data_IF_989275318478
#
_entry.id   IF_989275318478
#
_cell.length_a   1.000
_cell.length_b   1.000
_cell.length_c   1.000
_cell.angle_alpha   90.00
_cell.angle_beta   90.00
_cell.angle_gamma   90.00
#
_symmetry.space_group_name_H-M   'P 1'
#
loop_
_entity.id
_entity.type
_entity.pdbx_description
1 polymer ?
#
# COMPACT_ATOMS: atom_id res chain seq x y z
N UNK A 1 24.56 -62.24 11.40
CA UNK A 1 24.55 -62.27 12.51
C UNK A 1 23.47 -61.64 13.41
N UNK A 2 22.36 -61.97 14.11
CA UNK A 2 21.81 -60.88 15.36
C UNK A 2 22.11 -61.41 16.71
N UNK A 3 21.88 -60.29 17.92
CA UNK A 3 21.21 -59.33 18.07
C UNK A 3 21.76 -58.20 18.09
N UNK A 4 21.49 -56.98 18.93
CA UNK A 4 20.75 -56.85 19.96
C UNK A 4 20.60 -55.04 20.12
N UNK A 5 19.46 -54.44 21.20
CA UNK A 5 19.05 -53.27 21.39
C UNK A 5 19.34 -53.35 22.91
N UNK A 6 20.05 -52.43 23.84
CA UNK A 6 19.42 -51.31 24.55
C UNK A 6 19.92 -50.20 24.34
N UNK A 7 19.21 -48.96 25.09
CA UNK A 7 18.00 -48.54 25.79
C UNK A 7 18.02 -48.59 27.32
N UNK A 8 17.63 -46.76 27.31
CA UNK A 8 17.59 -46.41 28.54
C UNK A 8 18.77 -46.10 29.37
N UNK A 9 18.91 -45.06 30.36
CA UNK A 9 17.91 -44.04 31.18
C UNK A 9 18.25 -42.65 31.54
N UNK A 10 18.16 -41.49 31.28
CA UNK A 10 16.93 -41.16 31.62
C UNK A 10 17.00 -40.41 33.47
N UNK A 11 17.33 -38.93 33.93
CA UNK A 11 16.57 -38.02 34.85
C UNK A 11 18.52 -37.66 35.49
N UNK A 12 18.39 -36.93 36.22
CA UNK A 12 16.95 -35.51 36.82
C UNK A 12 17.91 -35.02 37.33
N UNK A 13 16.61 -33.19 37.87
CA UNK A 13 17.01 -32.58 39.21
C UNK A 13 18.85 -31.52 39.26
N UNK A 14 18.53 -30.83 39.89
CA UNK A 14 17.79 -29.51 40.54
C UNK A 14 18.80 -28.34 40.91
N UNK A 15 18.65 -27.18 40.64
CA UNK A 15 18.05 -26.01 41.82
C UNK A 15 19.47 -25.92 42.96
N UNK A 16 19.26 -24.74 43.13
CA UNK A 16 20.05 -23.53 44.84
C UNK A 16 21.06 -23.72 44.57
N UNK A 17 21.98 -22.68 44.73
CA UNK A 17 21.67 -21.18 45.58
C UNK A 17 22.66 -20.46 45.99
N UNK A 18 22.99 -19.11 46.06
CA UNK A 18 24.06 -18.34 46.51
C UNK A 18 23.97 -16.59 46.04
N UNK A 19 24.22 -15.58 47.37
CA UNK A 19 24.28 -14.66 46.98
C UNK A 19 25.47 -14.05 46.95
N UNK A 20 25.58 -13.00 46.79
CA UNK A 20 27.25 -11.63 47.03
C UNK A 20 28.22 -12.26 47.45
N UNK A 21 29.09 -11.37 46.98
CA UNK A 21 30.82 -11.54 47.53
C UNK A 21 31.20 -10.34 47.02
N UNK A 22 31.42 -8.81 46.92
CA UNK A 22 31.98 -8.24 46.19
C UNK A 22 33.26 -7.54 46.90
N UNK A 23 34.67 -7.56 45.79
CA UNK A 23 35.01 -5.96 45.82
C UNK A 23 36.29 -6.67 44.99
N UNK A 24 36.88 -5.32 43.73
CA UNK A 24 38.24 -5.22 43.49
C UNK A 24 39.59 -6.48 43.22
N UNK A 25 39.77 -6.01 41.96
CA UNK A 25 40.31 -4.71 41.73
C UNK A 25 41.22 -5.60 40.04
N UNK A 26 40.91 -4.60 39.21
CA UNK A 26 42.54 -4.20 37.97
C UNK A 26 42.89 -5.46 36.63
N UNK A 27 41.99 -4.98 35.74
CA UNK A 27 42.95 -5.12 34.22
C UNK A 27 43.56 -6.45 33.67
N UNK A 28 43.05 -6.75 32.57
CA UNK A 28 43.53 -6.77 31.58
C UNK A 28 42.66 -6.75 30.28
N UNK A 29 43.08 -6.07 29.03
CA UNK A 29 42.35 -5.50 28.33
C UNK A 29 41.73 -6.88 27.04
N UNK A 30 40.58 -7.60 26.90
CA UNK A 30 40.36 -8.05 25.95
C UNK A 30 39.48 -7.59 24.79
N UNK A 31 39.62 -6.78 24.09
CA UNK A 31 38.80 -5.73 23.18
C UNK A 31 38.32 -6.67 21.74
N UNK A 32 37.34 -7.26 22.11
CA UNK A 32 36.07 -7.90 20.97
C UNK A 32 35.53 -6.84 20.46
N UNK A 33 34.89 -6.73 19.02
CA UNK A 33 34.27 -5.56 18.39
C UNK A 33 33.03 -5.06 18.63
N UNK A 34 32.12 -5.38 19.85
CA UNK A 34 31.03 -5.27 20.31
C UNK A 34 30.39 -4.08 19.79
N UNK A 35 29.87 -4.15 18.55
CA UNK A 35 29.09 -2.70 18.11
C UNK A 35 28.13 -2.58 19.31
N UNK A 36 27.89 -1.58 20.17
CA UNK A 36 26.75 -0.99 20.70
C UNK A 36 25.40 -1.19 20.20
N UNK A 37 24.46 -2.14 20.33
CA UNK A 37 23.08 -1.75 20.05
C UNK A 37 22.58 -0.51 19.82
N UNK A 38 22.37 0.28 18.57
CA UNK A 38 22.19 1.37 18.37
C UNK A 38 20.70 1.92 19.38
N UNK A 39 21.16 2.93 19.96
CA UNK A 39 20.24 3.53 20.86
C UNK A 39 19.21 3.74 20.25
N UNK A 40 17.83 2.69 20.40
CA UNK A 40 16.68 3.53 20.16
C UNK A 40 16.31 4.81 20.31
N UNK A 41 16.48 5.60 19.14
CA UNK A 41 16.26 6.86 18.84
C UNK A 41 14.66 7.06 19.58
N UNK A 42 13.78 6.94 20.30
CA UNK A 42 12.95 7.18 21.30
C UNK A 42 12.72 8.57 21.53
N UNK A 43 12.89 9.43 19.89
CA UNK A 43 12.23 10.85 19.98
C UNK A 43 11.02 11.14 20.46
N UNK A 44 10.61 11.67 21.01
CA UNK A 44 9.66 12.08 22.02
C UNK A 44 8.65 12.13 20.84
N UNK A 45 7.43 11.13 21.45
CA UNK A 45 6.57 11.41 20.30
C UNK A 45 5.88 12.69 20.20
N UNK A 46 5.83 13.38 19.12
CA UNK A 46 5.06 14.63 19.26
C UNK A 46 4.10 14.67 18.74
N UNK A 47 3.35 14.80 20.32
CA UNK A 47 1.59 14.63 20.48
C UNK A 47 1.28 15.44 19.41
N UNK A 48 1.87 16.68 18.87
CA UNK A 48 1.33 17.85 17.99
C UNK A 48 1.52 17.05 16.75
N UNK A 49 2.19 16.30 16.51
CA UNK A 49 2.22 15.33 14.98
C UNK A 49 1.10 14.11 14.99
N UNK A 50 0.09 14.11 15.47
CA UNK A 50 -0.72 13.36 15.35
C UNK A 50 -2.60 13.70 14.79
N UNK A 51 -2.92 12.79 13.41
CA UNK A 51 -3.71 13.58 13.02
C UNK A 51 -5.12 14.46 13.56
N UNK A 52 -5.23 15.72 12.99
CA UNK A 52 -6.81 16.01 13.90
C UNK A 52 -7.92 15.95 13.10
N UNK A 53 -9.22 15.25 13.70
CA UNK A 53 -10.14 14.83 13.38
C UNK A 53 -10.93 16.25 12.61
N UNK A 54 -10.99 16.47 11.13
CA UNK A 54 -11.62 17.28 10.66
C UNK A 54 -13.09 16.83 10.09
N UNK A 55 -13.64 17.92 10.17
CA UNK A 55 -15.20 17.42 9.66
C UNK A 55 -15.48 17.28 7.51
N UNK A 56 -16.05 17.01 7.19
CA UNK A 56 -16.16 17.16 5.52
C UNK A 56 -15.73 18.16 5.39
N UNK A 57 -16.66 19.52 5.48
CA UNK A 57 -16.52 20.87 5.16
C UNK A 57 -15.18 21.30 5.35
N UNK A 58 -14.30 20.80 6.67
CA UNK A 58 -12.74 21.42 6.58
C UNK A 58 -12.06 20.59 5.74
N UNK A 59 -11.98 19.77 5.60
CA UNK A 59 -11.28 18.58 4.53
C UNK A 59 -11.87 19.05 3.06
N UNK A 60 -12.38 19.51 2.72
CA UNK A 60 -12.89 19.96 1.88
C UNK A 60 -12.44 21.10 1.15
N UNK A 61 -12.57 22.14 2.01
CA UNK A 61 -11.88 23.70 2.46
C UNK A 61 -10.06 23.82 2.24
N UNK A 62 -9.88 22.97 2.93
CA UNK A 62 -8.42 22.32 2.98
C UNK A 62 -7.87 21.68 1.46
N UNK A 63 -8.93 20.75 0.50
CA UNK A 63 -8.70 20.71 -0.43
C UNK A 63 -8.08 21.94 -1.65
N UNK A 64 -9.75 22.50 -1.35
CA UNK A 64 -9.48 23.62 -2.29
C UNK A 64 -8.63 24.20 -2.12
N UNK A 65 -8.12 25.13 -0.77
CA UNK A 65 -7.11 25.85 -0.74
C UNK A 65 -5.67 25.01 -0.83
N UNK A 66 -5.63 24.02 -1.34
CA UNK A 66 -4.08 23.33 -1.96
C UNK A 66 -4.31 23.45 -3.06
N UNK A 67 -5.57 23.12 -3.96
CA UNK A 67 -5.53 23.42 -5.68
C UNK A 67 -5.38 24.67 -5.82
N UNK A 68 -6.19 25.64 -5.46
CA UNK A 68 -5.60 27.19 -5.56
C UNK A 68 -4.11 27.58 -6.14
N UNK A 69 -3.52 26.64 -4.61
CA UNK A 69 -2.48 27.14 -4.27
C UNK A 69 -1.32 26.26 -5.53
N UNK A 70 -1.41 25.33 -5.77
CA UNK A 70 -0.66 24.34 -7.14
C UNK A 70 0.05 25.05 -7.72
N UNK A 71 -0.09 25.79 -8.58
CA UNK A 71 1.02 27.35 -9.20
C UNK A 71 2.44 27.70 -8.55
N UNK A 72 1.72 28.09 -7.24
CA UNK A 72 2.93 28.63 -6.25
C UNK A 72 3.97 27.57 -5.55
N UNK A 73 3.05 26.37 -5.08
CA UNK A 73 3.80 25.20 -4.74
C UNK A 73 4.14 24.48 -6.00
N UNK A 74 4.18 24.45 -6.59
CA UNK A 74 5.24 23.91 -8.43
C UNK A 74 6.42 24.99 -8.46
N UNK A 75 6.22 26.09 -8.18
CA UNK A 75 7.34 27.07 -8.61
C UNK A 75 8.17 26.89 -6.85
N UNK A 76 7.93 27.32 -6.34
CA UNK A 76 8.82 26.94 -4.81
C UNK A 76 9.55 25.62 -4.83
N UNK A 77 8.85 24.25 -5.14
CA UNK A 77 9.34 23.38 -5.58
C UNK A 77 10.63 23.49 -6.58
N UNK A 78 10.36 24.21 -7.48
CA UNK A 78 11.39 24.13 -8.50
C UNK A 78 10.70 23.62 -9.59
N UNK A 79 10.17 22.88 -9.74
CA UNK A 79 9.44 21.70 -10.58
C UNK A 79 9.26 23.12 -12.62
N UNK A 80 9.63 22.12 -13.56
CA UNK A 80 9.39 22.10 -14.36
C UNK A 80 8.43 22.87 -15.22
N UNK A 81 8.04 24.07 -16.19
CA UNK A 81 7.25 24.84 -16.71
C UNK A 81 6.13 23.88 -17.16
N UNK A 82 6.45 22.60 -17.79
CA UNK A 82 5.72 21.46 -18.22
C UNK A 82 4.94 20.85 -16.96
N UNK A 83 5.37 20.88 -15.91
CA UNK A 83 4.81 19.85 -14.70
C UNK A 83 3.71 20.59 -14.06
N UNK A 84 2.53 20.31 -13.57
CA UNK A 84 1.52 20.66 -12.94
C UNK A 84 1.26 19.90 -11.66
N UNK A 85 1.23 19.91 -10.46
CA UNK A 85 0.79 19.41 -9.06
C UNK A 85 -0.99 19.22 -9.43
N UNK A 86 -1.25 18.37 -8.90
CA UNK A 86 -2.69 17.58 -9.03
C UNK A 86 -2.97 17.40 -7.60
N UNK A 87 -3.40 17.90 -6.64
CA UNK A 87 -4.22 17.66 -5.40
C UNK A 87 -4.80 16.45 -5.27
N UNK A 88 -4.85 15.12 -4.40
CA UNK A 88 -4.84 14.05 -4.11
C UNK A 88 -6.05 13.91 -2.44
N UNK A 89 -4.55 14.65 -1.31
CA UNK A 89 -5.42 14.81 -0.35
C UNK A 89 -4.83 15.95 0.59
N UNK A 90 -5.18 16.00 1.79
CA UNK A 90 -4.67 16.68 2.92
C UNK A 90 -5.13 16.74 4.02
N UNK A 91 -4.43 16.03 4.79
CA UNK A 91 -4.05 15.84 6.07
C UNK A 91 -3.84 16.77 6.78
N UNK A 92 -4.08 16.95 8.41
CA UNK A 92 -4.06 18.15 9.46
C UNK A 92 -3.96 17.54 10.25
N UNK A 93 -2.18 17.81 11.14
CA UNK A 93 -1.63 17.66 12.19
C UNK A 93 -2.93 18.96 13.42
N UNK A 94 -2.61 17.99 14.52
CA UNK A 94 -2.95 18.62 16.05
C UNK A 94 -2.62 20.07 16.05
N UNK A 95 -0.69 20.31 16.06
CA UNK A 95 -0.23 21.18 16.06
C UNK A 95 -0.23 22.25 14.55
N UNK A 96 -1.48 22.04 13.67
CA UNK A 96 -1.55 22.80 12.48
C UNK A 96 -0.97 22.65 11.56
N UNK A 97 0.26 21.40 11.34
CA UNK A 97 1.05 21.24 10.17
C UNK A 97 -0.14 20.39 9.21
N UNK A 98 0.32 21.05 7.52
CA UNK A 98 -0.60 20.75 6.76
C UNK A 98 0.59 19.32 5.91
N UNK A 99 -0.11 17.98 5.20
CA UNK A 99 0.29 17.11 5.08
C UNK A 99 -0.36 17.22 3.25
N UNK A 100 0.03 17.49 2.37
CA UNK A 100 -0.74 17.82 1.00
C UNK A 100 -0.47 16.96 0.00
N UNK A 101 -1.08 15.63 -0.41
CA UNK A 101 -0.38 14.81 -1.08
C UNK A 101 -0.76 15.18 -2.92
N UNK A 102 0.23 15.25 -3.49
CA UNK A 102 0.18 15.72 -5.08
C UNK A 102 0.36 14.41 -5.84
N UNK A 103 -0.20 14.52 -6.69
CA UNK A 103 0.02 13.59 -7.93
C UNK A 103 0.88 14.45 -8.84
N UNK A 104 1.71 14.24 -10.36
CA UNK A 104 2.51 15.34 -11.06
C UNK A 104 1.31 14.83 -12.27
N UNK A 105 1.29 16.25 -13.26
CA UNK A 105 1.30 15.58 -14.60
C UNK A 105 2.58 16.73 -15.45
N UNK A 106 3.21 15.86 -16.82
CA UNK A 106 4.05 16.63 -17.76
C UNK A 106 3.69 16.68 -18.71
N UNK A 107 3.25 17.96 -18.94
CA UNK A 107 2.78 18.32 -20.35
C UNK A 107 1.35 17.98 -20.83
N UNK A 108 0.79 17.92 -19.69
CA UNK A 108 -1.21 17.18 -19.68
C UNK A 108 -0.60 15.67 -19.41
N UNK A 109 -0.11 14.96 -19.72
CA UNK A 109 0.46 13.13 -19.55
C UNK A 109 0.37 13.40 -17.88
N UNK A 110 -0.17 12.23 -17.38
CA UNK A 110 -0.14 11.79 -16.15
C UNK A 110 1.29 11.37 -15.71
N UNK A 111 1.96 11.69 -14.18
CA UNK A 111 3.62 11.14 -14.31
C UNK A 111 2.98 9.69 -12.60
N UNK A 112 3.43 8.61 -13.13
CA UNK A 112 3.47 7.81 -12.26
C UNK A 112 4.50 7.40 -11.56
N UNK A 113 4.75 7.15 -10.27
CA UNK A 113 5.64 7.14 -8.94
C UNK A 113 6.30 8.58 -8.93
N UNK A 114 5.70 9.68 -9.46
CA UNK A 114 6.46 10.52 -9.40
C UNK A 114 6.05 11.46 -8.37
N UNK A 115 5.31 10.64 -7.61
CA UNK A 115 4.26 11.88 -6.88
C UNK A 115 5.00 12.83 -5.13
N UNK A 116 4.55 13.31 -4.85
CA UNK A 116 5.18 14.39 -3.90
C UNK A 116 4.10 14.46 -2.64
N UNK A 117 4.62 14.43 -1.60
CA UNK A 117 3.91 15.07 -0.07
C UNK A 117 4.99 16.44 0.29
N UNK A 118 3.77 17.20 0.34
CA UNK A 118 4.22 19.01 0.84
C UNK A 118 3.85 18.73 1.98
N UNK A 119 4.59 19.12 2.95
CA UNK A 119 4.66 19.83 4.31
C UNK A 119 5.07 20.84 4.78
N UNK A 120 3.26 21.67 5.05
CA UNK A 120 3.34 23.13 5.47
C UNK A 120 3.15 23.12 6.85
N UNK A 121 4.39 23.69 7.45
CA UNK A 121 3.97 24.26 8.85
C UNK A 121 2.82 24.67 9.20
N UNK A 122 2.73 24.87 10.84
CA UNK A 122 1.65 25.64 11.42
C UNK A 122 2.22 27.38 11.00
N UNK A 123 0.52 27.84 10.88
CA UNK A 123 1.40 29.22 10.61
C UNK A 123 1.96 30.19 11.40
N UNK A 124 2.00 29.81 12.67
CA UNK A 124 3.23 30.57 13.48
C UNK A 124 4.51 30.18 13.36
N UNK A 125 4.99 28.97 12.15
CA UNK A 125 6.36 28.70 11.91
C UNK A 125 6.51 29.37 10.14
N UNK A 126 5.02 29.13 9.51
CA UNK A 126 5.27 29.73 8.24
C UNK A 126 5.94 30.57 7.22
N UNK A 127 7.36 30.74 7.72
CA UNK A 127 8.50 31.35 6.95
C UNK A 127 8.62 31.31 5.93
N UNK A 128 7.98 31.11 4.82
CA UNK A 128 8.12 30.30 3.44
C UNK A 128 8.61 28.94 3.50
N UNK A 129 9.10 28.43 4.46
CA UNK A 129 9.54 26.81 4.42
C UNK A 129 8.38 25.96 4.64
N UNK A 130 8.18 25.23 3.01
CA UNK A 130 8.10 24.24 3.07
C UNK A 130 8.51 22.68 2.85
N UNK A 131 8.50 21.98 3.40
CA UNK A 131 9.51 20.73 3.23
C UNK A 131 8.73 20.02 2.10
N UNK A 132 9.25 18.78 1.50
CA UNK A 132 8.94 18.00 0.51
C UNK A 132 9.14 16.44 0.50
N UNK A 133 8.61 15.59 0.56
CA UNK A 133 8.90 14.02 0.67
C UNK A 133 8.50 13.74 -1.09
N UNK A 134 9.34 13.19 -1.92
CA UNK A 134 9.05 12.95 -3.18
C UNK A 134 9.39 11.07 -3.07
N UNK A 135 8.65 10.68 -3.87
CA UNK A 135 8.48 9.68 -4.56
C UNK A 135 9.88 9.19 -5.17
N UNK A 136 9.88 9.55 -6.51
CA UNK A 136 11.13 10.43 -7.07
C UNK A 136 11.35 11.56 -7.27
N UNK A 137 12.83 11.97 -6.97
CA UNK A 137 13.65 13.04 -7.25
C UNK A 137 14.08 13.74 -8.28
N UNK A 138 14.12 12.90 -8.97
CA UNK A 138 13.99 12.84 -11.04
C UNK A 138 13.62 13.95 -10.93
N UNK A 139 14.27 15.02 -11.96
CA UNK A 139 13.45 15.87 -12.73
C UNK A 139 12.64 15.60 -13.87
N UNK A 140 11.29 15.50 -14.10
CA UNK A 140 10.80 15.14 -15.11
C UNK A 140 11.16 15.74 -16.21
N UNK A 141 11.67 15.24 -17.17
CA UNK A 141 11.84 15.45 -18.64
C UNK A 141 11.99 14.13 -19.68
N UNK A 142 11.68 14.46 -20.69
CA UNK A 142 11.35 13.92 -21.71
C UNK A 142 11.75 14.34 -23.13
N UNK A 143 12.53 13.51 -23.85
CA UNK A 143 12.75 13.84 -25.28
C UNK A 143 11.43 14.79 -26.48
N UNK A 144 10.36 14.05 -26.16
CA UNK A 144 9.16 13.80 -27.00
C UNK A 144 7.82 13.19 -25.92
N UNK A 145 6.67 13.61 -26.42
CA UNK A 145 5.62 13.35 -25.72
C UNK A 145 4.67 12.51 -26.90
N UNK A 146 5.52 12.32 -28.10
CA UNK A 146 4.67 11.76 -28.92
C UNK A 146 5.49 9.78 -28.92
N UNK A 147 4.44 8.89 -28.79
CA UNK A 147 4.76 8.17 -29.19
C UNK A 147 5.20 7.19 -30.36
N UNK A 148 6.44 6.26 -30.30
CA UNK A 148 6.62 5.32 -31.68
C UNK A 148 5.86 4.40 -32.04
N UNK A 149 5.59 3.74 -30.07
CA UNK A 149 5.51 2.67 -29.89
C UNK A 149 3.30 2.45 -30.36
N UNK A 150 2.74 2.09 -31.06
CA UNK A 150 1.71 2.26 -31.37
C UNK A 150 0.63 1.75 -30.64
N UNK A 151 -0.01 2.41 -29.59
CA UNK A 151 -1.41 1.89 -28.32
C UNK A 151 -1.55 0.60 -28.76
N UNK A 152 -1.91 -0.09 -29.37
CA UNK A 152 -2.62 -1.30 -29.73
C UNK A 152 -1.47 -2.01 -29.90
N UNK A 153 0.29 -2.19 -30.11
CA UNK A 153 1.07 -2.38 -29.80
C UNK A 153 1.58 -3.07 -28.27
N UNK A 154 1.29 -1.71 -27.55
CA UNK A 154 1.44 -2.13 -26.33
C UNK A 154 0.40 -2.63 -25.22
N UNK A 155 -0.77 -2.51 -25.82
CA UNK A 155 -1.90 -3.71 -25.64
C UNK A 155 -1.90 -4.85 -26.01
N UNK A 156 -1.54 -5.17 -27.29
CA UNK A 156 -0.96 -6.60 -27.58
C UNK A 156 0.40 -7.21 -26.97
N UNK A 157 1.08 -6.30 -26.04
CA UNK A 157 2.29 -6.68 -25.10
C UNK A 157 1.97 -6.90 -24.03
N UNK A 158 0.73 -6.38 -22.95
CA UNK A 158 0.29 -6.35 -21.89
C UNK A 158 -0.44 -7.66 -21.87
N UNK A 159 -1.46 -7.62 -23.12
CA UNK A 159 -2.17 -9.30 -23.36
C UNK A 159 -1.26 -10.43 -23.22
N UNK A 160 0.02 -10.48 -23.90
CA UNK A 160 0.73 -11.63 -23.50
C UNK A 160 1.73 -11.36 -22.43
N UNK A 161 1.83 -10.35 -21.61
CA UNK A 161 2.46 -10.34 -19.95
C UNK A 161 0.97 -10.81 -19.81
N UNK A 162 -0.10 -10.60 -19.42
CA UNK A 162 -1.21 -11.07 -18.37
C UNK A 162 -1.13 -12.79 -19.47
N UNK A 163 -1.40 -13.20 -20.37
CA UNK A 163 -1.50 -14.50 -20.51
C UNK A 163 -0.26 -15.23 -19.69
N UNK A 164 0.98 -14.55 -20.06
CA UNK A 164 1.68 -15.61 -19.21
C UNK A 164 1.94 -15.03 -17.70
N UNK A 165 0.50 -15.05 -17.26
CA UNK A 165 0.48 -14.86 -15.65
C UNK A 165 -0.61 -15.62 -15.06
N UNK A 166 -0.92 -16.71 -16.41
CA UNK A 166 -2.16 -17.62 -16.30
C UNK A 166 -3.35 -17.03 -16.82
N UNK A 167 -3.49 -15.72 -16.68
CA UNK A 167 -4.78 -14.68 -16.48
C UNK A 167 -5.86 -15.29 -17.31
N UNK A 168 -7.14 -15.17 -16.44
CA UNK A 168 -8.52 -16.04 -17.22
C UNK A 168 -9.01 -15.00 -17.78
N UNK A 169 -9.64 -15.09 -18.77
CA UNK A 169 -10.18 -13.93 -19.71
C UNK A 169 -9.30 -12.44 -19.93
N UNK A 170 -8.63 -12.43 -20.06
CA UNK A 170 -7.94 -11.07 -20.19
C UNK A 170 -8.16 -10.17 -21.45
N UNK A 171 -8.28 -9.19 -20.71
CA UNK A 171 -8.94 -8.24 -21.83
C UNK A 171 -8.54 -6.73 -21.58
N UNK A 172 -8.22 -5.94 -22.76
CA UNK A 172 -7.66 -4.68 -22.57
C UNK A 172 -8.57 -3.56 -22.51
N UNK A 173 -9.00 -3.39 -21.50
CA UNK A 173 -10.01 -2.77 -20.63
C UNK A 173 -9.24 -0.86 -21.53
N UNK A 174 -8.13 -0.80 -20.86
CA UNK A 174 -7.95 0.76 -21.35
C UNK A 174 -6.38 0.94 -21.76
N UNK A 175 -5.82 1.83 -22.84
CA UNK A 175 -4.46 1.94 -22.73
C UNK A 175 -4.62 3.48 -22.55
N UNK A 176 -3.76 4.42 -22.32
CA UNK A 176 -3.73 5.78 -22.40
C UNK A 176 -1.47 6.08 -22.04
N UNK A 177 -1.00 6.82 -22.32
CA UNK A 177 -0.07 7.63 -21.88
C UNK A 177 0.09 8.41 -21.25
N UNK A 178 1.04 7.98 -20.26
CA UNK A 178 1.56 8.92 -19.11
C UNK A 178 3.41 9.03 -19.24
N UNK A 179 3.71 9.54 -18.58
CA UNK A 179 5.35 9.92 -17.82
C UNK A 179 5.48 8.58 -16.56
N UNK A 180 6.11 7.47 -17.10
CA UNK A 180 6.89 6.68 -16.12
C UNK A 180 7.74 7.60 -15.29
N UNK A 181 7.92 7.59 -14.11
CA UNK A 181 9.10 8.29 -13.52
C UNK A 181 8.96 6.65 -11.80
N UNK A 182 8.66 6.02 -11.64
CA UNK A 182 8.98 5.05 -10.40
C UNK A 182 10.22 4.74 -10.49
N UNK A 183 10.84 4.44 -11.21
CA UNK A 183 12.74 4.10 -11.34
C UNK A 183 13.44 4.77 -12.52
N UNK A 184 14.57 4.99 -12.04
CA UNK A 184 15.73 5.63 -12.85
C UNK A 184 15.36 6.81 -13.54
N UNK A 185 15.67 7.08 -15.00
CA UNK A 185 15.60 8.34 -15.73
C UNK A 185 13.90 8.55 -16.23
N UNK A 186 13.15 9.31 -16.26
CA UNK A 186 11.67 8.86 -16.46
C UNK A 186 11.20 9.02 -17.93
N UNK A 187 10.46 8.30 -18.25
CA UNK A 187 10.28 8.25 -19.66
C UNK A 187 8.61 8.39 -20.01
N UNK A 188 8.00 8.70 -21.43
CA UNK A 188 7.17 8.32 -21.86
C UNK A 188 6.78 6.94 -22.16
N UNK A 189 5.54 6.71 -21.93
CA UNK A 189 5.04 5.18 -21.42
C UNK A 189 3.81 4.90 -22.03
N UNK A 190 3.26 4.14 -21.96
CA UNK A 190 1.94 3.74 -22.20
C UNK A 190 1.57 2.49 -20.84
N UNK A 191 0.43 3.21 -20.34
CA UNK A 191 -0.21 2.29 -19.01
C UNK A 191 -1.31 1.92 -19.97
N UNK A 192 -1.20 0.19 -19.98
CA UNK A 192 -2.33 -0.57 -20.15
C UNK A 192 -3.21 -1.51 -19.08
N UNK A 193 -4.29 -1.08 -18.64
CA UNK A 193 -5.11 -2.02 -17.89
C UNK A 193 -5.53 -3.46 -18.50
N UNK A 194 -5.25 -4.39 -18.08
CA UNK A 194 -5.65 -5.65 -18.16
C UNK A 194 -6.76 -6.14 -17.43
N UNK A 195 -7.98 -6.11 -17.87
CA UNK A 195 -8.87 -6.86 -16.79
C UNK A 195 -8.93 -8.40 -17.04
N UNK A 196 -9.92 -9.22 -16.42
CA UNK A 196 -10.17 -10.67 -16.40
C UNK A 196 -10.39 -10.97 -15.03
N UNK A 197 -9.46 -12.12 -15.01
CA UNK A 197 -9.37 -12.60 -13.46
C UNK A 197 -7.87 -13.34 -13.29
N UNK A 198 -7.48 -14.16 -12.31
CA UNK A 198 -6.26 -14.28 -12.29
C UNK A 198 -6.28 -15.49 -12.14
N UNK A 199 -5.52 -16.55 -11.93
CA UNK A 199 -5.62 -18.31 -11.82
C UNK A 199 -6.30 -18.70 -10.76
N UNK A 200 -6.16 -18.35 -9.42
CA UNK A 200 -7.21 -18.33 -8.50
C UNK A 200 -8.22 -18.04 -8.91
N UNK A 201 -9.02 -17.16 -9.68
CA UNK A 201 -10.53 -16.57 -10.05
C UNK A 201 -10.76 -15.11 -9.47
N UNK A 202 -9.40 -14.82 -8.37
CA UNK A 202 -9.50 -13.51 -7.95
C UNK A 202 -10.06 -12.40 -9.13
N UNK A 203 -10.22 -10.99 -9.26
CA UNK A 203 -10.35 -9.92 -10.80
C UNK A 203 -9.13 -9.66 -10.58
N UNK A 204 -8.86 -9.49 -11.59
CA UNK A 204 -7.55 -8.98 -12.58
C UNK A 204 -7.80 -7.77 -12.87
N UNK A 205 -6.42 -6.68 -12.25
CA UNK A 205 -6.35 -5.09 -12.81
C UNK A 205 -5.09 -5.33 -13.00
N UNK A 206 -4.81 -5.80 -14.45
CA UNK A 206 -2.82 -5.62 -14.25
C UNK A 206 -2.39 -4.76 -15.09
N UNK A 207 -1.89 -3.95 -14.01
CA UNK A 207 -1.32 -2.51 -14.91
C UNK A 207 -0.22 -2.56 -15.53
N UNK A 208 -0.11 -2.61 -16.70
CA UNK A 208 1.37 -2.47 -17.43
C UNK A 208 2.09 -1.23 -18.00
N UNK A 209 3.18 -1.19 -17.68
CA UNK A 209 3.87 0.00 -18.00
C UNK A 209 4.87 -0.28 -19.35
N UNK A 210 4.56 0.22 -20.63
CA UNK A 210 5.28 -0.52 -21.30
C UNK A 210 6.08 1.11 -22.40
N UNK A 211 7.94 1.07 -22.13
CA UNK A 211 8.20 2.11 -22.95
C UNK A 211 7.77 2.37 -24.01
N UNK A 212 7.36 3.67 -24.79
CA UNK A 212 6.40 4.22 -25.36
C UNK A 212 7.03 4.35 -26.79
N UNK A 213 8.74 4.48 -26.65
CA UNK A 213 9.69 4.41 -28.09
C UNK A 213 10.06 3.28 -28.31
N UNK A 214 10.32 2.08 -27.07
CA UNK A 214 11.35 0.43 -27.26
C UNK A 214 10.32 -0.62 -27.27
N UNK A 215 9.53 -0.25 -26.68
CA UNK A 215 8.27 -1.08 -26.81
C UNK A 215 8.21 -2.27 -25.66
N UNK A 216 9.53 -2.11 -24.37
CA UNK A 216 10.15 -2.88 -23.59
C UNK A 216 8.83 -2.59 -22.56
N UNK A 217 8.76 -3.58 -21.87
CA UNK A 217 8.07 -3.77 -20.69
C UNK A 217 8.91 -2.84 -19.47
N UNK A 218 8.51 -1.74 -18.81
CA UNK A 218 9.30 -0.98 -17.71
C UNK A 218 9.21 -1.46 -16.37
N UNK A 219 7.65 -1.49 -16.34
CA UNK A 219 6.85 -2.15 -14.83
C UNK A 219 5.65 -2.69 -14.94
N UNK A 220 5.18 -3.56 -13.78
CA UNK A 220 3.76 -4.33 -14.00
C UNK A 220 3.51 -4.48 -12.78
N UNK A 221 2.56 -4.09 -12.21
CA UNK A 221 1.72 -4.26 -10.23
C UNK A 221 -0.05 -4.81 -11.14
N UNK A 222 -0.32 -5.44 -10.18
CA UNK A 222 -1.86 -5.89 -9.68
C UNK A 222 -2.41 -4.16 -9.04
N UNK A 223 -3.28 -3.87 -9.55
CA UNK A 223 -4.13 -2.94 -9.32
C UNK A 223 -5.30 -3.38 -8.36
N UNK A 224 -5.48 -4.67 -7.85
CA UNK A 224 -6.38 -5.26 -7.13
C UNK A 224 -5.74 -5.85 -5.57
N UNK A 225 -5.77 -5.07 -4.63
CA UNK A 225 -5.44 -5.56 -2.97
C UNK A 225 -6.41 -6.85 -2.66
N UNK A 226 -5.70 -7.68 -2.31
CA UNK A 226 -6.07 -8.92 -1.23
C UNK A 226 -5.60 -9.41 -0.21
N UNK A 227 -6.58 -9.25 0.73
CA UNK A 227 -6.31 -10.15 2.23
C UNK A 227 -6.49 -11.32 2.21
N UNK A 228 -5.89 -12.31 3.18
CA UNK A 228 -6.12 -13.84 3.69
C UNK A 228 -7.54 -13.49 4.20
N UNK A 229 -8.68 -14.81 3.47
CA UNK A 229 -9.55 -14.50 4.93
C UNK A 229 -9.41 -16.30 5.10
N UNK A 230 -9.44 -16.50 6.51
CA UNK A 230 -9.30 -18.26 7.31
C UNK A 230 -10.66 -18.10 8.34
N UNK A 231 -11.63 -18.65 6.96
CA UNK A 231 -13.10 -18.38 6.86
C UNK A 231 -13.41 -19.96 7.69
N UNK A 232 -14.73 -20.49 8.18
CA UNK A 232 -15.14 -21.05 8.78
C UNK A 232 -15.68 -22.02 7.74
N UNK A 233 -16.03 -21.83 6.82
CA UNK A 233 -16.72 -23.06 5.54
C UNK A 233 -15.54 -23.38 4.36
N UNK A 234 -15.56 -22.16 4.50
CA UNK A 234 -14.49 -22.74 3.07
C UNK A 234 -13.20 -22.41 3.23
N UNK A 235 -12.57 -22.65 3.87
CA UNK A 235 -10.55 -22.31 4.15
C UNK A 235 -10.49 -21.32 4.53
N UNK A 236 -9.11 -21.49 3.93
CA UNK A 236 -8.20 -20.36 3.87
C UNK A 236 -8.76 -19.68 1.92
N UNK A 237 -9.05 -18.45 1.82
CA UNK A 237 -9.22 -17.97 0.57
C UNK A 237 -8.79 -16.52 0.14
N UNK A 238 -8.64 -15.83 -1.12
CA UNK A 238 -8.35 -14.88 -1.30
C UNK A 238 -9.62 -13.67 -0.65
N UNK A 239 -9.78 -12.75 -0.49
CA UNK A 239 -10.82 -11.78 0.06
C UNK A 239 -9.96 -10.32 -0.54
N UNK A 240 -11.37 -9.65 -1.53
CA UNK A 240 -11.14 -8.29 -2.14
C UNK A 240 -11.14 -7.60 -0.98
N UNK A 241 -10.04 -6.60 -0.81
CA UNK A 241 -9.89 -6.08 0.37
C UNK A 241 -9.42 -4.19 -0.02
N UNK A 242 -9.87 -3.26 0.83
CA UNK A 242 -9.32 -1.77 0.67
C UNK A 242 -8.74 -1.30 2.35
N UNK A 243 -7.55 -1.22 1.64
CA UNK A 243 -6.40 -0.10 2.62
C UNK A 243 -7.24 1.45 3.06
N UNK A 244 -7.03 1.90 3.70
CA UNK A 244 -7.55 3.23 4.23
C UNK A 244 -6.88 3.79 5.23
N UNK A 245 -5.42 4.80 5.08
CA UNK A 245 -4.39 5.07 5.89
C UNK A 245 -3.36 3.46 6.34
N UNK A 246 -3.27 3.44 8.03
CA UNK A 246 -2.98 2.03 8.73
C UNK A 246 -4.08 1.12 8.96
N UNK A 247 -5.41 0.90 8.29
CA UNK A 247 -6.64 0.06 8.45
C UNK A 247 -6.98 -0.50 7.64
N UNK A 248 -6.96 -2.19 6.70
CA UNK A 248 -7.80 -2.28 5.71
C UNK A 248 -9.44 -2.48 6.22
N UNK A 249 -10.38 -2.73 5.30
CA UNK A 249 -11.46 -3.23 5.38
C UNK A 249 -12.19 -4.32 4.30
N UNK A 250 -12.92 -4.73 4.69
CA UNK A 250 -13.78 -5.45 3.86
C UNK A 250 -14.52 -4.92 2.94
N UNK A 251 -14.25 -4.17 2.12
CA UNK A 251 -14.61 -3.63 0.83
C UNK A 251 -14.04 -4.53 -0.30
N UNK A 252 -15.18 -4.81 -0.97
CA UNK A 252 -14.95 -5.33 -2.24
C UNK A 252 -15.83 -3.88 -3.40
N UNK A 253 -14.65 -3.32 -3.62
CA UNK A 253 -14.71 -1.96 -4.85
C UNK A 253 -14.70 -2.76 -5.81
N UNK A 254 -14.54 -4.04 -6.35
CA UNK A 254 -14.53 -4.40 -7.65
C UNK A 254 -16.08 -5.34 -7.91
N UNK A 255 -16.95 -6.01 -7.29
CA UNK A 255 -17.86 -6.63 -7.40
C UNK A 255 -19.04 -6.02 -6.84
N UNK A 256 -19.50 -4.93 -7.14
CA UNK A 256 -20.45 -4.09 -7.59
C UNK A 256 -20.59 -3.15 -5.87
N UNK A 257 -19.11 -3.20 -5.38
CA UNK A 257 -18.97 -2.58 -4.07
C UNK A 257 -19.12 -2.68 -2.76
N UNK A 258 -19.08 -3.84 -2.79
CA UNK A 258 -19.84 -4.94 -1.52
C UNK A 258 -18.92 -4.40 0.02
N UNK A 259 -19.52 -4.59 0.66
CA UNK A 259 -18.88 -4.06 1.87
C UNK A 259 -19.35 -4.91 3.42
N UNK A 260 -18.61 -5.84 4.05
CA UNK A 260 -19.09 -6.29 5.50
C UNK A 260 -18.86 -5.06 6.55
N UNK A 261 -19.86 -5.25 7.55
CA UNK A 261 -20.50 -4.88 8.79
C UNK A 261 -20.52 -6.01 9.97
N UNK A 262 -19.52 -5.51 10.91
CA UNK A 262 -20.07 -5.57 12.53
C UNK A 262 -20.72 -5.15 13.04
N UNK A 263 -21.43 -6.14 13.36
CA UNK A 263 -23.26 -5.70 14.05
C UNK A 263 -22.97 -5.80 15.48
N UNK A 264 -21.80 -5.84 15.69
CA UNK A 264 -21.28 -6.40 17.48
C UNK A 264 -22.65 -6.95 18.39
N UNK A 265 -22.20 -8.77 17.72
CA UNK A 265 -23.85 -9.23 18.13
C UNK A 265 -24.93 -8.58 17.93
N UNK A 266 -25.67 -7.49 17.51
CA UNK A 266 -26.67 -7.54 17.20
C UNK A 266 -27.26 -8.23 16.18
N UNK A 267 -28.69 -7.93 15.92
CA UNK A 267 -28.96 -8.67 14.62
C UNK A 267 -30.08 -7.46 14.25
N UNK A 268 -30.13 -6.12 13.78
CA UNK A 268 -30.62 -5.30 13.05
C UNK A 268 -29.32 -4.27 13.17
N UNK A 269 -30.03 -3.02 12.12
CA UNK A 269 -29.32 -1.60 12.11
C UNK A 269 -27.86 -1.93 11.27
N UNK A 270 -27.31 -0.95 10.69
CA UNK A 270 -26.32 -0.87 9.69
C UNK A 270 -25.10 -1.53 10.31
N UNK A 271 -24.42 -1.61 11.44
CA UNK A 271 -23.37 -1.68 11.93
C UNK A 271 -22.28 -0.99 12.00
N UNK A 272 -21.00 -1.16 12.16
CA UNK A 272 -19.90 -0.74 11.51
C UNK A 272 -19.17 -1.31 10.53
N UNK A 273 -18.35 -1.05 9.57
CA UNK A 273 -17.44 -1.02 8.82
C UNK A 273 -16.12 -2.04 8.99
N UNK A 274 -16.18 -3.21 8.90
CA UNK A 274 -15.73 -4.26 9.15
C UNK A 274 -13.94 -4.05 9.39
N UNK A 275 -13.12 -3.82 9.75
CA UNK A 275 -12.21 -3.04 9.58
C UNK A 275 -10.87 -3.72 10.41
N UNK A 276 -9.52 -3.71 10.23
CA UNK A 276 -8.63 -4.23 11.08
C UNK A 276 -7.29 -3.35 10.65
N UNK A 277 -6.31 -3.56 11.36
CA UNK A 277 -4.60 -3.12 11.19
C UNK A 277 -3.64 -4.03 10.40
N UNK A 278 -3.70 -5.40 10.18
CA UNK A 278 -3.38 -6.46 9.09
C UNK A 278 -4.33 -6.72 7.75
N UNK A 279 -3.87 -7.42 6.48
CA UNK A 279 -5.21 -8.07 5.84
C UNK A 279 -5.26 -9.51 5.83
N UNK A 280 -5.39 -9.88 7.37
CA UNK A 280 -5.59 -11.17 7.29
C UNK A 280 -6.37 -11.73 8.46
N UNK A 281 -7.95 -12.11 7.56
CA UNK A 281 -9.17 -11.84 8.28
C UNK A 281 -9.56 -13.14 9.10
N UNK A 282 -9.55 -13.39 10.39
CA UNK A 282 -9.69 -14.48 11.19
C UNK A 282 -9.17 -15.63 11.23
N UNK A 283 -9.73 -16.59 11.82
CA UNK A 283 -8.89 -17.64 12.35
C UNK A 283 -9.56 -18.97 12.29
N UNK A 284 -10.18 -19.58 11.65
CA UNK A 284 -11.37 -20.40 11.67
C UNK A 284 -12.10 -20.45 12.56
N UNK A 285 -12.16 -20.11 13.88
CA UNK A 285 -13.09 -20.19 14.51
C UNK A 285 -13.68 -19.31 14.83
N UNK A 286 -15.68 -19.79 15.34
CA UNK A 286 -16.63 -19.47 15.80
C UNK A 286 -16.54 -18.69 17.06
N UNK A 287 -15.65 -18.03 17.84
CA UNK A 287 -15.04 -16.90 18.76
C UNK A 287 -14.79 -15.72 18.02
N UNK A 288 -13.95 -15.27 16.68
CA UNK A 288 -13.07 -14.49 15.93
C UNK A 288 -14.49 -14.13 15.16
N UNK A 289 -14.70 -12.97 15.34
CA UNK A 289 -15.59 -12.20 14.66
C UNK A 289 -15.18 -11.96 13.17
N UNK A 290 -13.71 -12.31 12.87
CA UNK A 290 -13.30 -11.49 11.04
C UNK A 290 -13.28 -12.79 10.71
N UNK A 291 -13.22 -14.46 11.33
CA UNK A 291 -13.39 -15.65 10.48
C UNK A 291 -15.14 -15.48 10.00
N UNK A 292 -16.14 -14.82 10.74
CA UNK A 292 -17.33 -14.80 10.47
C UNK A 292 -17.51 -13.59 9.04
N UNK A 293 -16.89 -12.58 9.30
CA UNK A 293 -16.73 -11.33 8.26
C UNK A 293 -15.99 -12.04 7.40
N UNK A 294 -15.15 -12.48 7.17
CA UNK A 294 -14.72 -13.39 5.99
C UNK A 294 -15.41 -14.08 5.39
N UNK A 295 -15.73 -15.16 6.22
CA UNK A 295 -17.27 -15.85 5.82
C UNK A 295 -18.22 -15.44 5.03
N UNK A 296 -18.89 -13.94 5.04
CA UNK A 296 -19.94 -13.15 4.89
C UNK A 296 -19.21 -12.26 3.35
N UNK A 297 -17.57 -12.07 3.59
CA UNK A 297 -17.65 -11.90 2.80
C UNK A 297 -17.09 -12.35 1.12
N UNK A 298 -16.74 -13.48 1.65
CA UNK A 298 -16.35 -14.62 0.92
C UNK A 298 -17.83 -14.96 0.11
N UNK A 299 -18.75 -15.34 0.76
CA UNK A 299 -19.81 -15.73 -0.47
C UNK A 299 -20.70 -14.74 -0.84
N UNK A 300 -20.45 -13.50 -0.43
CA UNK A 300 -20.70 -11.87 -1.27
C UNK A 300 -20.50 -12.31 -2.90
N UNK A 301 -18.65 -12.70 -2.52
CA UNK A 301 -17.68 -12.58 -3.72
C UNK A 301 -18.30 -13.73 -5.04
N UNK A 302 -18.83 -14.58 -4.09
CA UNK A 302 -19.25 -16.16 -5.04
C UNK A 302 -20.14 -16.01 -5.38
N UNK A 303 -21.36 -15.22 -4.66
CA UNK A 303 -22.51 -14.83 -5.45
C UNK A 303 -23.03 -14.49 -6.77
N UNK A 304 -21.83 -13.29 -6.24
CA UNK A 304 -21.64 -12.45 -7.86
C UNK A 304 -21.27 -12.83 -8.83
N UNK A 305 -20.05 -13.68 -8.77
CA UNK A 305 -19.19 -14.68 -9.68
C UNK A 305 -20.12 -16.06 -10.43
N UNK A 306 -21.18 -16.10 -9.38
CA UNK A 306 -22.09 -17.13 -10.13
C UNK A 306 -23.13 -16.40 -11.05
N UNK A 307 -23.65 -15.53 -10.43
CA UNK A 307 -24.89 -14.50 -11.06
C UNK A 307 -24.24 -14.02 -12.61
N UNK A 308 -23.08 -13.80 -13.19
CA UNK A 308 -22.81 -13.01 -13.82
C UNK A 308 -22.30 -13.94 -15.08
N UNK A 309 -22.63 -15.45 -14.96
CA UNK A 309 -22.22 -16.89 -15.83
C UNK A 309 -23.82 -17.13 -16.52
N UNK A 310 -24.51 -16.11 -16.45
CA UNK A 310 -25.71 -16.35 -17.60
C UNK A 310 -25.85 -15.57 -18.65
#
# INVERSE_FOLDING_TARGET
MHPTRVTAALAALALTAGLAGTLASTAAEAAEGGSAPAARHLSPLRTGALEAKLSPAQHKALIQSAQDKTADTARTLGLGAKEKLVVRDVVKDADGTLHTRYERTYDGLPVLGGDIVVHTPPASLAAGTVSATYNNKHRIAVSSTTATVAKSAAESKALKTAKALDAAKPAADSARKVIWAGDGTPKLAWETVIGGFQDDGTPSKLHVITDATTGKELYRYQGIETGVGNTRYSGQVSLTTTQSGSSYTLTDATRGGHKTYNLNHGTSGTGTLFSQSNDTWGDGTNSNAATAAADAAYGAQETWVSGTRR
#
